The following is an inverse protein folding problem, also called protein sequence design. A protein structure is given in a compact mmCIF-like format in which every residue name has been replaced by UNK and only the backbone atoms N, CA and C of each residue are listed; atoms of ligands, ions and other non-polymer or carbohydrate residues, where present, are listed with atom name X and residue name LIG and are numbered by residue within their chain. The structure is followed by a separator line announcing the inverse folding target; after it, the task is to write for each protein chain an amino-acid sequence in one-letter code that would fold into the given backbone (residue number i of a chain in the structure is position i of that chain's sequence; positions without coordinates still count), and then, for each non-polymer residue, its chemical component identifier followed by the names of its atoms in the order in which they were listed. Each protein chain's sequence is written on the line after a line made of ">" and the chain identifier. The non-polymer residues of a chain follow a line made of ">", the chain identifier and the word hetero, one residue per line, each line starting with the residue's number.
data_IF_879343110456
#
_entry.id   IF_879343110456
#
_cell.length_a   1.000
_cell.length_b   1.000
_cell.length_c   1.000
_cell.angle_alpha   90.00
_cell.angle_beta   90.00
_cell.angle_gamma   90.00
#
_symmetry.space_group_name_H-M   'P 1'
#
loop_
_entity.id
_entity.type
_entity.pdbx_description
1 polymer ?
#
# COMPACT_ATOMS: atom_id res chain seq x y z
N UNK A 1 34.93 1.73 20.01
CA UNK A 1 33.92 1.42 20.12
C UNK A 1 33.04 2.11 19.42
N UNK A 2 33.28 3.22 19.37
CA UNK A 2 31.99 3.48 18.23
C UNK A 2 31.36 3.55 16.86
N UNK A 3 32.29 2.92 16.03
CA UNK A 3 32.31 1.80 14.61
C UNK A 3 31.47 0.73 14.63
N UNK A 4 31.07 -0.02 15.81
CA UNK A 4 31.20 -1.18 16.15
C UNK A 4 29.06 -1.48 16.01
N UNK A 5 28.58 -0.04 16.08
CA UNK A 5 27.37 -0.03 16.00
C UNK A 5 26.60 0.32 14.65
N UNK A 6 27.62 0.32 13.52
CA UNK A 6 26.96 0.51 11.80
C UNK A 6 26.76 -0.79 11.52
N UNK A 7 27.41 -1.89 12.60
CA UNK A 7 26.39 -3.39 11.90
C UNK A 7 24.82 -3.39 12.19
N UNK A 8 24.80 -3.29 13.70
CA UNK A 8 23.74 -3.52 13.28
C UNK A 8 22.53 -2.97 13.17
N UNK A 9 22.67 -1.09 13.26
CA UNK A 9 21.80 0.08 12.28
C UNK A 9 21.89 -0.91 10.63
N UNK A 10 23.01 -0.95 10.01
CA UNK A 10 23.05 -1.60 8.67
C UNK A 10 22.00 -2.59 8.19
N UNK A 11 22.16 -3.91 9.32
CA UNK A 11 21.24 -4.87 9.26
C UNK A 11 19.66 -4.49 9.23
N UNK A 12 19.55 -3.43 10.15
CA UNK A 12 18.11 -2.94 10.84
C UNK A 12 17.58 -2.33 9.00
N UNK A 13 18.33 -1.60 8.61
CA UNK A 13 17.73 -1.18 7.46
C UNK A 13 17.47 -2.17 6.54
N UNK A 14 18.59 -2.61 5.81
CA UNK A 14 18.28 -4.33 4.94
C UNK A 14 17.17 -5.14 4.99
N UNK A 15 17.54 -5.17 6.47
CA UNK A 15 16.39 -6.68 7.15
C UNK A 15 14.86 -5.92 7.25
N UNK A 16 14.82 -4.85 7.43
CA UNK A 16 12.92 -4.32 7.50
C UNK A 16 12.51 -4.66 5.89
N UNK A 17 11.92 -5.23 5.36
CA UNK A 17 11.20 -5.69 4.47
C UNK A 17 10.13 -3.82 3.89
N UNK A 18 10.66 -3.20 3.20
CA UNK A 18 9.96 -1.78 2.55
C UNK A 18 9.21 -2.32 1.58
N UNK A 19 8.96 -3.63 1.00
CA UNK A 19 7.70 -4.50 0.23
C UNK A 19 6.21 -4.34 0.76
N UNK A 20 5.74 -3.42 -0.08
CA UNK A 20 4.16 -3.07 0.33
C UNK A 20 3.78 -4.47 -0.09
N UNK A 21 3.66 -5.79 1.19
CA UNK A 21 3.37 -7.22 0.67
C UNK A 21 2.01 -7.58 0.54
N UNK A 22 0.66 -6.12 0.22
CA UNK A 22 -0.18 -6.47 -0.15
C UNK A 22 -0.66 -5.12 -1.28
N UNK A 23 -1.96 -5.57 -1.56
CA UNK A 23 -2.38 -4.88 -3.03
C UNK A 23 -2.89 -3.03 -2.15
N UNK A 24 -2.81 -2.53 -2.56
CA UNK A 24 -3.45 -0.85 -2.20
C UNK A 24 -4.09 -0.27 -3.37
N UNK A 25 -5.06 0.12 -2.38
CA UNK A 25 -5.90 1.09 -3.40
C UNK A 25 -5.25 2.65 -4.41
N UNK A 26 -5.46 2.38 -5.31
CA UNK A 26 -4.68 3.46 -6.49
C UNK A 26 -5.89 4.78 -6.62
N UNK A 27 -7.52 4.52 -6.42
CA UNK A 27 -8.06 4.67 -7.37
C UNK A 27 -9.45 4.27 -7.02
N UNK A 28 -10.87 4.74 -6.94
CA UNK A 28 -12.04 4.47 -7.47
C UNK A 28 -12.91 5.25 -8.25
N UNK A 29 -13.64 4.57 -8.75
CA UNK A 29 -15.16 4.73 -9.53
C UNK A 29 -16.24 4.29 -9.32
N UNK A 30 -17.26 5.18 -8.22
CA UNK A 30 -17.36 7.12 -7.58
C UNK A 30 -15.79 7.04 -6.82
N UNK A 31 -15.10 8.40 -6.62
CA UNK A 31 -14.26 8.49 -6.36
C UNK A 31 -14.60 8.00 -4.66
N UNK A 32 -13.37 7.72 -3.98
CA UNK A 32 -13.61 7.80 -2.41
C UNK A 32 -13.40 8.83 -1.47
N UNK A 33 -14.84 8.35 -0.91
CA UNK A 33 -15.26 9.42 0.59
C UNK A 33 -15.66 10.57 -0.48
N UNK A 34 -16.40 10.16 -1.46
CA UNK A 34 -17.51 11.35 -1.95
C UNK A 34 -18.82 10.62 -1.87
N UNK A 35 -19.62 12.00 -1.92
CA UNK A 35 -21.44 11.31 -2.04
C UNK A 35 -21.27 11.08 -3.45
N UNK A 36 -22.49 9.74 -3.58
CA UNK A 36 -22.56 9.23 -5.09
C UNK A 36 -24.40 9.32 -5.45
N UNK A 37 -24.17 9.05 -6.76
CA UNK A 37 -26.11 9.73 -7.05
C UNK A 37 -27.11 8.20 -6.35
N UNK A 38 -28.26 8.75 -6.00
CA UNK A 38 -28.97 7.78 -5.84
C UNK A 38 -29.07 6.94 -6.93
N UNK A 39 -28.97 5.53 -7.03
CA UNK A 39 -29.09 4.74 -8.47
C UNK A 39 -27.97 3.81 -8.65
N UNK A 40 -26.41 4.30 -8.05
CA UNK A 40 -25.37 3.60 -7.98
C UNK A 40 -25.39 2.61 -7.72
N UNK A 41 -25.05 1.55 -8.74
CA UNK A 41 -25.31 -0.02 -8.59
C UNK A 41 -23.79 -1.08 -8.43
N UNK A 42 -22.77 0.34 -9.31
CA UNK A 42 -21.03 -0.20 -8.96
C UNK A 42 -20.24 0.63 -8.82
N UNK A 43 -18.81 -0.17 -8.15
CA UNK A 43 -18.03 0.87 -7.78
C UNK A 43 -16.88 -0.02 -8.60
N UNK A 44 -16.17 0.57 -9.31
CA UNK A 44 -14.77 0.57 -9.56
C UNK A 44 -13.71 0.57 -8.98
N UNK A 45 -12.75 -0.46 -8.33
CA UNK A 45 -11.54 -0.07 -7.63
C UNK A 45 -10.35 -0.33 -8.48
N UNK A 46 -9.29 -0.01 -8.49
CA UNK A 46 -7.93 0.42 -9.49
C UNK A 46 -7.05 -0.05 -8.20
N UNK A 47 -6.46 -1.21 -7.85
CA UNK A 47 -5.20 -1.60 -6.79
C UNK A 47 -3.77 -1.97 -7.87
N UNK A 48 -2.96 -1.80 -6.76
CA UNK A 48 -1.46 -1.38 -7.02
C UNK A 48 -1.25 -2.60 -8.16
N UNK A 49 -1.72 -3.78 -7.59
CA UNK A 49 -1.67 -5.02 -8.46
C UNK A 49 -3.16 -5.55 -8.70
N UNK A 50 -3.17 -6.77 -9.81
CA UNK A 50 -4.35 -7.98 -9.72
C UNK A 50 -3.98 -8.48 -8.55
N UNK A 51 -5.40 -8.43 -7.80
CA UNK A 51 -6.38 -8.96 -6.92
C UNK A 51 -6.74 -10.26 -7.32
N UNK A 52 -7.05 -11.22 -6.67
CA UNK A 52 -8.25 -12.20 -6.97
C UNK A 52 -9.39 -12.06 -5.77
N UNK A 53 -10.55 -12.42 -6.66
CA UNK A 53 -11.52 -11.87 -5.64
C UNK A 53 -12.60 -13.32 -5.62
#
# INVERSE_FOLDING_TARGET
>A
LKKIWIIPVLVFFLGFPLASAHPFLLDSDPAQGQNVSAGTTQIITYYSEAVEI
#
